data_IF_541209509937
#
_entry.id   IF_541209509937
#
_cell.length_a   1.000
_cell.length_b   1.000
_cell.length_c   1.000
_cell.angle_alpha   90.00
_cell.angle_beta   90.00
_cell.angle_gamma   90.00
#
_symmetry.space_group_name_H-M   'P 1'
#
loop_
_entity.id
_entity.type
_entity.pdbx_description
1 polymer ?
#
# COMPACT_ATOMS: atom_id res chain seq x y z
N UNK A 1 50.88 27.77 18.60
CA UNK A 1 50.04 28.67 18.04
C UNK A 1 50.47 28.18 16.12
N UNK A 2 48.79 27.29 15.79
CA UNK A 2 48.97 26.91 14.95
C UNK A 2 47.77 27.52 13.86
N UNK A 3 47.76 28.81 12.61
CA UNK A 3 46.95 29.13 11.73
C UNK A 3 45.84 28.09 11.27
N UNK A 4 44.81 27.99 11.60
CA UNK A 4 43.61 27.42 10.76
C UNK A 4 43.63 28.26 9.85
N UNK A 5 44.01 27.36 8.46
CA UNK A 5 43.25 27.83 6.86
C UNK A 5 41.75 27.81 6.25
N UNK A 6 41.30 29.27 6.51
CA UNK A 6 39.71 28.79 5.69
C UNK A 6 40.09 27.89 4.58
N UNK A 7 38.52 27.66 4.40
CA UNK A 7 38.48 26.82 2.75
C UNK A 7 38.05 28.03 2.10
N UNK A 8 38.37 28.11 0.54
CA UNK A 8 38.11 29.01 -0.34
C UNK A 8 36.71 28.72 -0.79
N UNK A 9 35.96 29.43 -1.47
CA UNK A 9 34.82 29.07 -1.96
C UNK A 9 34.81 28.52 -3.63
N UNK A 10 33.52 28.08 -4.38
CA UNK A 10 34.31 27.37 -5.52
C UNK A 10 33.55 28.66 -6.62
N UNK A 11 34.68 28.82 -7.29
CA UNK A 11 34.82 29.53 -8.63
C UNK A 11 33.37 29.38 -9.32
N UNK A 12 32.93 30.12 -9.85
CA UNK A 12 31.75 30.49 -10.70
C UNK A 12 32.23 30.31 -12.40
N UNK A 13 31.64 29.09 -12.45
CA UNK A 13 32.63 28.73 -14.19
C UNK A 13 31.67 30.02 -15.24
N UNK A 14 31.98 30.93 -15.68
CA UNK A 14 30.69 31.53 -16.80
C UNK A 14 30.67 30.81 -17.81
N UNK A 15 29.20 30.42 -18.13
CA UNK A 15 29.34 30.35 -19.66
C UNK A 15 29.44 31.52 -20.82
N UNK A 16 30.16 30.93 -21.54
CA UNK A 16 30.02 32.64 -22.88
C UNK A 16 29.07 32.04 -23.68
N UNK A 17 27.96 32.75 -23.95
CA UNK A 17 27.31 32.77 -24.77
C UNK A 17 27.28 33.18 -26.10
N UNK A 18 28.01 32.60 -26.89
CA UNK A 18 28.52 33.17 -28.64
C UNK A 18 27.31 33.19 -29.66
N UNK A 19 27.02 34.51 -29.29
CA UNK A 19 25.60 35.52 -30.29
C UNK A 19 26.43 35.51 -31.49
N UNK A 20 26.21 34.07 -32.64
CA UNK A 20 26.50 34.57 -34.28
C UNK A 20 25.70 35.33 -34.42
N UNK A 21 25.50 37.01 -34.42
CA UNK A 21 24.52 37.54 -35.14
C UNK A 21 25.13 37.08 -37.07
N UNK A 22 23.66 36.89 -37.30
CA UNK A 22 23.45 36.54 -38.98
C UNK A 22 22.54 37.83 -39.41
N UNK A 23 22.79 38.88 -40.41
CA UNK A 23 21.94 39.42 -40.98
C UNK A 23 21.95 38.36 -42.20
N UNK A 24 20.38 38.92 -42.73
CA UNK A 24 20.27 38.57 -43.63
C UNK A 24 18.43 38.03 -44.18
N UNK A 25 18.34 39.09 -44.86
CA UNK A 25 17.27 38.69 -45.45
C UNK A 25 15.90 38.82 -45.38
N UNK A 26 14.88 39.97 -45.07
CA UNK A 26 13.67 39.92 -45.01
C UNK A 26 12.74 38.92 -46.16
N UNK A 27 12.33 38.07 -46.09
CA UNK A 27 11.44 37.25 -47.11
C UNK A 27 9.97 37.46 -46.39
N UNK A 28 9.17 38.49 -46.52
CA UNK A 28 7.60 38.54 -46.43
C UNK A 28 7.26 37.27 -46.94
N UNK A 29 7.54 36.18 -46.25
CA UNK A 29 6.34 35.03 -46.44
C UNK A 29 5.15 35.50 -45.17
N UNK A 30 4.28 35.57 -46.30
CA UNK A 30 2.67 35.46 -45.81
C UNK A 30 2.43 34.32 -45.08
N UNK A 31 3.02 33.73 -43.63
CA UNK A 31 2.53 32.96 -43.14
C UNK A 31 1.05 33.00 -43.09
N UNK A 32 0.72 31.70 -44.04
CA UNK A 32 -0.85 31.36 -43.78
C UNK A 32 -0.57 31.06 -42.26
N UNK A 33 -1.22 31.63 -41.58
CA UNK A 33 -1.68 31.60 -39.72
C UNK A 33 -2.78 29.77 -40.16
N UNK A 34 -1.72 28.90 -40.11
CA UNK A 34 -3.28 27.75 -39.86
C UNK A 34 -2.93 28.16 -38.39
N UNK A 35 -4.47 28.28 -37.99
CA UNK A 35 -5.38 28.27 -36.98
C UNK A 35 -4.97 26.78 -36.60
N UNK A 36 -4.57 26.44 -35.56
CA UNK A 36 -4.40 25.16 -35.18
C UNK A 36 -5.89 24.44 -34.89
N UNK A 37 -6.43 23.62 -35.61
CA UNK A 37 -7.61 23.24 -35.67
C UNK A 37 -8.40 22.96 -34.31
N UNK A 38 -9.42 23.28 -34.01
CA UNK A 38 -9.69 23.68 -32.47
C UNK A 38 -10.00 22.04 -32.14
N UNK A 39 -9.61 21.79 -30.85
CA UNK A 39 -8.91 20.49 -30.17
C UNK A 39 -10.52 19.92 -30.62
N UNK A 40 -10.99 18.62 -31.36
CA UNK A 40 -11.83 17.98 -31.78
C UNK A 40 -12.31 17.68 -30.37
N UNK A 41 -13.51 17.94 -29.75
CA UNK A 41 -14.24 17.53 -28.19
C UNK A 41 -13.96 15.62 -28.29
N UNK A 42 -14.46 14.83 -29.14
CA UNK A 42 -14.08 13.71 -28.99
C UNK A 42 -12.73 13.24 -28.41
N UNK A 43 -11.66 13.78 -28.97
CA UNK A 43 -9.90 13.36 -28.71
C UNK A 43 -9.92 14.49 -27.51
N UNK A 44 -10.73 15.47 -27.17
CA UNK A 44 -10.02 16.13 -25.75
C UNK A 44 -10.49 14.56 -24.61
N UNK A 45 -11.94 14.50 -25.03
CA UNK A 45 -12.85 13.33 -24.20
C UNK A 45 -11.55 12.48 -23.61
N UNK A 46 -11.33 11.57 -24.62
CA UNK A 46 -10.54 10.15 -25.30
C UNK A 46 -9.19 10.49 -24.30
N UNK A 47 -8.68 11.52 -24.37
CA UNK A 47 -6.72 12.01 -23.77
C UNK A 47 -7.03 12.29 -22.23
N UNK A 48 -8.54 12.90 -22.05
CA UNK A 48 -8.91 13.14 -21.21
C UNK A 48 -9.13 11.17 -19.59
N UNK A 49 -9.57 11.11 -20.03
CA UNK A 49 -10.32 9.65 -19.97
C UNK A 49 -9.11 8.83 -19.37
N UNK A 50 -8.22 8.41 -21.03
CA UNK A 50 -7.13 8.03 -20.70
C UNK A 50 -6.35 8.26 -19.60
N UNK A 51 -6.01 9.42 -19.39
CA UNK A 51 -5.23 10.24 -18.87
C UNK A 51 -5.84 10.28 -16.86
N UNK A 52 -7.16 9.95 -16.84
CA UNK A 52 -7.47 9.58 -15.43
C UNK A 52 -7.64 8.10 -15.25
N UNK A 53 -7.78 6.99 -16.14
CA UNK A 53 -7.12 5.79 -16.10
C UNK A 53 -5.56 5.52 -15.67
N UNK A 54 -5.28 6.43 -16.21
CA UNK A 54 -3.20 6.19 -16.15
C UNK A 54 -3.32 6.19 -14.30
N UNK A 55 -3.94 7.69 -13.73
CA UNK A 55 -3.89 8.17 -12.89
C UNK A 55 -4.64 7.03 -11.81
N UNK A 56 -5.33 6.27 -11.69
CA UNK A 56 -6.15 4.81 -11.16
C UNK A 56 -5.69 4.07 -11.14
N UNK A 57 -4.67 3.65 -12.31
CA UNK A 57 -3.23 2.65 -12.51
C UNK A 57 -2.39 3.15 -11.51
N UNK A 58 -1.93 4.51 -11.62
CA UNK A 58 -0.73 4.28 -10.42
C UNK A 58 -1.40 4.63 -8.87
N UNK A 59 -3.03 5.02 -8.77
CA UNK A 59 -3.27 5.03 -7.50
C UNK A 59 -3.22 3.82 -6.89
N UNK A 60 -3.68 2.74 -7.68
CA UNK A 60 -3.43 1.27 -6.89
C UNK A 60 -1.99 1.01 -6.65
N UNK A 61 -0.81 1.38 -7.16
CA UNK A 61 0.00 0.61 -7.05
C UNK A 61 0.61 1.91 -5.53
N UNK A 62 0.38 3.01 -5.20
CA UNK A 62 0.50 3.89 -4.28
C UNK A 62 0.07 2.89 -3.55
N UNK A 63 -1.72 3.05 -3.40
CA UNK A 63 -2.07 2.25 -2.20
C UNK A 63 -1.30 1.00 -2.05
N UNK A 64 -0.34 -0.17 -2.97
CA UNK A 64 -0.03 -0.83 -2.45
C UNK A 64 1.30 -0.64 -1.69
N UNK A 65 1.99 0.29 -2.29
CA UNK A 65 3.33 0.67 -1.31
C UNK A 65 3.31 1.46 0.04
N UNK A 66 1.77 1.87 -0.12
CA UNK A 66 1.39 2.74 1.32
C UNK A 66 0.97 1.28 2.46
N UNK A 67 0.46 0.42 1.82
CA UNK A 67 -0.02 -1.19 2.88
C UNK A 67 1.08 -1.47 3.20
N UNK A 68 2.24 -1.86 2.42
CA UNK A 68 3.67 -2.02 2.67
C UNK A 68 4.27 -1.33 3.56
N UNK A 69 4.61 0.06 3.81
CA UNK A 69 4.97 0.55 4.33
C UNK A 69 4.31 0.67 5.63
N UNK A 70 3.03 0.27 6.11
CA UNK A 70 2.62 0.12 7.13
C UNK A 70 2.54 -1.33 7.45
N UNK A 71 2.73 -2.36 7.00
CA UNK A 71 3.55 -3.66 7.54
C UNK A 71 4.88 -3.76 7.85
N UNK A 72 6.05 -2.91 7.53
CA UNK A 72 7.29 -2.82 7.37
C UNK A 72 7.15 -2.28 8.61
N UNK A 73 6.41 -1.02 9.02
CA UNK A 73 6.19 0.16 10.19
C UNK A 73 6.33 -1.05 11.32
N UNK A 74 5.15 -1.75 11.41
CA UNK A 74 4.78 -2.98 12.39
C UNK A 74 5.84 -3.78 12.20
N UNK A 75 6.39 -4.55 11.91
CA UNK A 75 7.32 -5.09 11.41
C UNK A 75 8.67 -4.78 12.46
N UNK A 76 9.27 -3.39 11.97
CA UNK A 76 10.00 -2.62 12.67
C UNK A 76 10.56 -1.91 14.03
N UNK A 77 8.74 -2.03 14.21
CA UNK A 77 8.44 -2.05 15.92
C UNK A 77 8.65 -2.73 16.94
N UNK A 78 8.24 -4.21 15.91
CA UNK A 78 8.46 -5.73 16.43
C UNK A 78 9.76 -6.27 16.82
N UNK A 79 10.82 -5.26 15.88
CA UNK A 79 12.12 -5.96 16.15
C UNK A 79 12.73 -4.59 17.13
N UNK A 80 12.21 -3.78 16.99
CA UNK A 80 12.76 -2.57 17.98
C UNK A 80 12.44 -3.26 19.15
N UNK A 81 11.35 -3.74 19.42
CA UNK A 81 11.32 -4.33 20.91
C UNK A 81 12.46 -5.66 21.35
N UNK A 82 12.36 -6.05 20.30
CA UNK A 82 13.45 -7.65 20.09
C UNK A 82 14.49 -7.09 20.62
N UNK A 83 15.40 -6.39 20.23
CA UNK A 83 16.75 -5.64 20.51
C UNK A 83 16.65 -5.30 21.70
N UNK A 84 15.52 -4.71 22.22
CA UNK A 84 15.64 -3.58 22.97
C UNK A 84 15.80 -4.88 24.36
N UNK A 85 14.39 -6.28 24.71
CA UNK A 85 15.12 -7.31 25.46
C UNK A 85 15.95 -7.46 24.90
N UNK A 86 16.73 -8.40 23.83
CA UNK A 86 18.02 -8.73 24.14
C UNK A 86 19.05 -7.86 24.19
N UNK A 87 18.81 -6.61 24.29
CA UNK A 87 19.87 -5.68 24.83
C UNK A 87 20.02 -5.62 26.32
N UNK A 88 18.28 -5.87 27.10
CA UNK A 88 18.93 -6.15 28.32
C UNK A 88 19.26 -7.22 29.23
N UNK A 89 18.45 -8.06 28.59
CA UNK A 89 19.13 -9.86 29.04
C UNK A 89 20.68 -10.16 28.76
N UNK A 90 21.36 -8.94 27.60
CA UNK A 90 22.97 -9.08 27.91
C UNK A 90 23.16 -8.33 28.92
N UNK A 91 22.70 -7.78 29.27
CA UNK A 91 23.36 -6.63 30.38
C UNK A 91 22.94 -7.69 31.33
N UNK A 92 22.29 -8.12 32.13
CA UNK A 92 21.93 -8.72 33.20
C UNK A 92 23.03 -10.29 33.17
N UNK A 93 23.34 -10.66 31.84
CA UNK A 93 24.19 -11.72 31.26
C UNK A 93 25.52 -10.99 31.74
N UNK A 94 26.23 -9.90 31.77
CA UNK A 94 27.30 -9.36 31.30
C UNK A 94 27.57 -8.85 33.08
N UNK A 95 26.38 -8.80 33.41
CA UNK A 95 26.75 -8.33 35.49
C UNK A 95 26.80 -9.50 35.72
N UNK A 96 26.49 -10.75 35.97
CA UNK A 96 26.45 -12.12 36.06
C UNK A 96 28.26 -12.37 35.94
N UNK A 97 27.83 -12.05 34.67
CA UNK A 97 29.73 -12.79 34.62
C UNK A 97 30.39 -11.88 35.52
N UNK A 98 29.87 -10.32 35.16
CA UNK A 98 31.11 -9.42 36.02
C UNK A 98 31.51 -10.14 37.47
N UNK A 99 29.84 -10.44 37.80
CA UNK A 99 30.48 -11.01 39.41
C UNK A 99 31.41 -12.15 39.67
N UNK A 100 30.86 -13.11 38.72
CA UNK A 100 32.34 -14.32 38.47
C UNK A 100 33.54 -13.92 39.20
N UNK A 101 33.45 -12.70 37.82
CA UNK A 101 35.02 -12.62 37.41
C UNK A 101 35.58 -11.79 38.64
N UNK A 102 34.90 -11.02 38.83
CA UNK A 102 35.46 -9.91 40.11
C UNK A 102 35.53 -10.88 41.64
N UNK A 103 34.93 -12.15 41.91
CA UNK A 103 34.72 -13.46 42.49
C UNK A 103 36.26 -14.01 42.23
N UNK A 104 36.77 -14.36 41.31
CA UNK A 104 37.88 -15.23 41.09
C UNK A 104 39.36 -13.99 41.01
N UNK A 105 39.05 -12.58 40.58
CA UNK A 105 40.00 -11.91 41.09
C UNK A 105 40.78 -11.69 42.56
N UNK A 106 39.24 -11.83 43.48
CA UNK A 106 39.26 -11.20 44.92
C UNK A 106 40.18 -12.76 45.44
N UNK A 107 39.56 -13.84 45.54
CA UNK A 107 40.32 -14.85 45.48
C UNK A 107 41.89 -15.48 44.82
N UNK A 108 42.31 -14.23 44.44
CA UNK A 108 43.85 -14.34 44.14
C UNK A 108 44.63 -15.36 42.88
N UNK A 109 43.39 -15.12 42.01
CA UNK A 109 43.72 -15.78 40.76
C UNK A 109 44.72 -17.44 40.67
N UNK A 110 44.41 -17.84 42.20
CA UNK A 110 44.73 -19.49 41.80
C UNK A 110 44.10 -20.00 41.93
N UNK A 111 43.99 -21.23 40.42
CA UNK A 111 42.80 -22.12 40.28
C UNK A 111 42.32 -22.87 41.35
N UNK A 112 41.29 -22.97 41.69
CA UNK A 112 40.78 -23.92 42.87
C UNK A 112 41.28 -25.08 42.95
N UNK A 113 42.31 -25.87 41.71
CA UNK A 113 42.11 -27.14 41.90
C UNK A 113 43.42 -26.76 42.44
N UNK A 114 44.29 -25.74 42.36
CA UNK A 114 45.94 -26.02 43.17
C UNK A 114 45.42 -26.06 44.51
N UNK A 115 44.62 -24.94 44.90
CA UNK A 115 43.95 -24.47 46.56
C UNK A 115 43.30 -26.10 46.75
N UNK A 116 42.60 -26.73 46.08
CA UNK A 116 42.35 -28.13 46.65
C UNK A 116 43.68 -29.35 46.98
N UNK A 117 44.31 -29.20 46.14
CA UNK A 117 45.41 -30.18 46.57
C UNK A 117 46.18 -29.37 47.53
N UNK A 118 46.39 -28.53 48.25
CA UNK A 118 47.27 -27.48 49.03
C UNK A 118 46.56 -27.96 50.44
N UNK A 119 45.07 -28.29 50.05
CA UNK A 119 44.21 -28.52 51.72
C UNK A 119 45.14 -29.74 51.98
N UNK A 120 44.96 -29.76 53.34
CA UNK A 120 45.33 -31.15 54.43
C UNK A 120 43.93 -31.83 54.56
N UNK A 121 42.58 -32.24 54.44
CA UNK A 121 41.67 -32.68 55.21
C UNK A 121 41.26 -33.58 53.08
N UNK A 122 41.75 -34.60 53.55
CA UNK A 122 41.06 -35.64 52.17
C UNK A 122 40.05 -36.10 52.59
N UNK A 123 39.03 -36.29 53.34
CA UNK A 123 37.82 -36.70 53.77
C UNK A 123 37.06 -35.74 52.84
N UNK A 124 37.05 -34.27 53.33
CA UNK A 124 36.36 -32.97 51.95
C UNK A 124 36.81 -32.78 51.08
N UNK A 125 37.35 -33.70 50.60
CA UNK A 125 38.46 -33.44 49.30
C UNK A 125 37.23 -33.80 47.95
N UNK A 126 36.49 -34.93 47.98
CA UNK A 126 35.48 -35.00 47.10
C UNK A 126 34.66 -34.82 46.76
N UNK A 127 34.16 -33.75 48.18
CA UNK A 127 32.86 -33.16 48.20
C UNK A 127 33.16 -31.54 47.61
N UNK A 128 33.93 -30.79 47.79
CA UNK A 128 35.04 -29.61 47.57
C UNK A 128 35.11 -29.68 45.88
N UNK A 129 35.63 -31.28 45.48
CA UNK A 129 35.72 -31.05 43.95
C UNK A 129 34.30 -31.14 43.26
N UNK A 130 33.58 -32.26 44.00
CA UNK A 130 31.94 -31.78 43.29
C UNK A 130 31.46 -30.58 43.48
N UNK A 131 31.57 -29.61 44.18
CA UNK A 131 31.07 -28.73 44.02
C UNK A 131 31.72 -27.54 43.12
N UNK A 132 32.91 -27.77 43.13
CA UNK A 132 33.85 -27.11 42.37
C UNK A 132 33.46 -27.55 40.68
N UNK A 133 33.33 -28.82 40.28
CA UNK A 133 32.74 -28.97 38.99
C UNK A 133 31.33 -28.27 38.42
N UNK A 134 30.48 -28.11 39.67
CA UNK A 134 29.25 -27.45 39.68
C UNK A 134 29.22 -26.07 39.11
N UNK A 135 30.09 -25.41 39.95
CA UNK A 135 30.37 -24.08 39.58
C UNK A 135 31.06 -23.77 38.25
N UNK A 136 31.83 -24.90 37.44
CA UNK A 136 32.94 -24.87 36.39
C UNK A 136 31.65 -24.96 35.69
N UNK A 137 30.96 -25.61 35.64
CA UNK A 137 29.74 -26.09 34.83
C UNK A 137 29.14 -25.59 34.27
N UNK A 138 28.16 -24.45 35.70
CA UNK A 138 27.14 -23.33 35.93
C UNK A 138 27.69 -22.03 35.11
N UNK A 139 29.40 -21.66 35.45
CA UNK A 139 30.05 -20.71 34.32
C UNK A 139 30.21 -20.67 33.35
N UNK A 140 30.40 -22.15 32.48
CA UNK A 140 30.14 -22.97 31.47
C UNK A 140 29.31 -22.29 30.41
N UNK A 141 27.59 -22.97 31.73
CA UNK A 141 26.63 -22.52 30.59
C UNK A 141 26.31 -20.81 30.71
N UNK A 142 26.81 -20.26 31.84
CA UNK A 142 26.42 -18.33 31.71
C UNK A 142 27.13 -17.92 30.56
N UNK A 143 28.17 -18.57 30.14
CA UNK A 143 29.11 -18.07 29.00
C UNK A 143 28.56 -18.23 27.47
N UNK A 144 28.03 -19.47 27.07
CA UNK A 144 27.44 -20.33 25.96
C UNK A 144 25.87 -19.10 26.46
N UNK A 145 25.09 -18.97 27.28
CA UNK A 145 24.15 -18.31 27.10
C UNK A 145 24.63 -16.76 26.53
N UNK A 146 25.89 -16.16 26.83
CA UNK A 146 25.59 -14.89 26.73
C UNK A 146 26.48 -14.95 25.23
N UNK A 147 26.96 -16.02 24.87
CA UNK A 147 27.18 -15.74 23.26
C UNK A 147 26.48 -16.25 22.47
N UNK A 148 25.10 -16.99 22.69
CA UNK A 148 23.66 -17.18 22.24
C UNK A 148 22.69 -15.85 22.03
N UNK A 149 22.60 -15.20 23.41
CA UNK A 149 21.74 -14.04 22.92
C UNK A 149 22.47 -12.88 22.18
N UNK A 150 24.32 -12.87 21.98
CA UNK A 150 24.86 -12.39 21.27
C UNK A 150 24.55 -12.26 20.00
N UNK A 151 24.48 -13.37 19.50
CA UNK A 151 24.45 -14.13 18.24
C UNK A 151 22.39 -13.63 17.83
N UNK A 152 21.46 -13.90 18.80
CA UNK A 152 20.73 -13.64 18.20
C UNK A 152 20.36 -12.03 18.52
N UNK A 153 20.70 -10.76 19.00
CA UNK A 153 20.96 -9.69 19.42
C UNK A 153 21.71 -8.80 18.06
N UNK A 154 22.52 -9.65 17.52
CA UNK A 154 23.22 -9.65 16.03
C UNK A 154 22.47 -9.75 15.26
N UNK A 155 21.82 -10.78 15.10
CA UNK A 155 20.46 -11.29 13.93
C UNK A 155 19.74 -10.26 13.76
N UNK A 156 19.06 -10.12 15.16
CA UNK A 156 17.96 -8.63 15.19
C UNK A 156 18.06 -7.41 14.84
N UNK A 157 19.38 -6.94 14.66
CA UNK A 157 19.75 -5.94 14.37
C UNK A 157 20.36 -5.90 13.12
N UNK A 158 20.62 -6.80 12.52
CA UNK A 158 20.87 -6.96 11.00
C UNK A 158 18.99 -6.89 10.58
N UNK A 159 18.15 -7.68 10.74
CA UNK A 159 16.88 -7.95 10.58
C UNK A 159 16.44 -6.40 10.26
N UNK A 160 16.63 -5.44 11.82
CA UNK A 160 15.96 -4.05 11.73
C UNK A 160 16.75 -3.59 10.76
N UNK A 161 18.01 -3.55 10.63
CA UNK A 161 18.99 -2.84 9.21
C UNK A 161 18.15 -3.05 8.14
N UNK A 162 18.08 -4.44 7.67
CA UNK A 162 17.11 -4.87 6.61
C UNK A 162 15.77 -4.04 6.25
N UNK A 163 15.00 -4.43 7.33
CA UNK A 163 13.47 -3.28 7.64
C UNK A 163 13.81 -1.42 6.92
N UNK A 164 14.46 -1.25 7.80
CA UNK A 164 15.03 0.28 7.73
C UNK A 164 15.09 0.59 6.52
N UNK A 165 16.12 -0.36 6.04
CA UNK A 165 16.23 0.03 4.46
C UNK A 165 15.30 -0.03 3.09
N UNK A 166 14.25 -1.02 3.73
CA UNK A 166 13.02 -1.72 2.71
C UNK A 166 11.88 -0.31 3.29
N UNK A 167 11.92 0.30 4.44
CA UNK A 167 11.16 1.02 4.48
C UNK A 167 11.52 2.69 3.94
N UNK A 168 13.15 2.74 3.80
CA UNK A 168 13.23 3.78 2.80
C UNK A 168 13.13 3.48 1.49
N UNK A 169 13.38 2.39 1.01
CA UNK A 169 12.82 2.45 -0.27
C UNK A 169 11.70 2.50 -0.76
N UNK A 170 10.89 1.98 0.01
CA UNK A 170 8.84 2.28 -0.31
C UNK A 170 8.95 3.47 -0.37
N UNK A 171 9.12 4.34 0.75
CA UNK A 171 9.15 5.90 1.17
C UNK A 171 9.36 6.78 -0.32
N UNK A 172 11.08 6.41 -0.89
CA UNK A 172 11.33 6.67 -2.91
C UNK A 172 9.86 6.70 -3.68
N UNK A 173 9.59 5.05 -3.27
CA UNK A 173 8.18 4.70 -4.22
C UNK A 173 7.12 5.66 -3.98
N UNK A 174 6.63 5.80 -3.03
CA UNK A 174 5.32 6.69 -2.50
C UNK A 174 5.69 7.93 -3.57
N UNK A 175 6.50 8.25 -2.86
CA UNK A 175 6.88 10.07 -3.21
C UNK A 175 7.10 9.70 -4.68
N UNK A 176 7.79 9.32 -5.56
CA UNK A 176 7.72 9.10 -7.26
C UNK A 176 6.07 8.70 -7.42
N UNK A 177 5.24 7.59 -6.90
CA UNK A 177 4.25 7.70 -7.82
C UNK A 177 3.11 8.58 -7.11
N UNK A 178 3.48 9.57 -5.70
CA UNK A 178 2.36 10.64 -5.89
C UNK A 178 2.66 11.74 -6.22
N UNK A 179 4.09 12.03 -7.03
CA UNK A 179 4.44 13.01 -8.08
C UNK A 179 3.63 12.36 -9.53
N UNK A 180 3.91 11.45 -9.74
CA UNK A 180 3.21 10.97 -11.04
C UNK A 180 1.60 11.19 -11.08
N UNK A 181 1.08 10.87 -10.02
CA UNK A 181 -0.59 10.79 -10.13
C UNK A 181 -1.01 12.37 -10.11
N UNK A 182 0.10 13.33 -9.40
CA UNK A 182 -0.45 14.62 -9.26
C UNK A 182 -0.09 15.21 -10.66
N UNK A 183 1.34 14.73 -11.98
CA UNK A 183 1.55 15.31 -12.86
C UNK A 183 0.56 14.95 -13.86
N UNK A 184 -0.32 13.84 -13.90
CA UNK A 184 -1.03 13.21 -14.91
C UNK A 184 -2.87 13.87 -14.66
N UNK A 185 -3.15 13.94 -13.13
CA UNK A 185 -4.41 14.99 -13.17
C UNK A 185 -4.07 15.97 -13.68
N UNK A 186 -3.03 16.76 -13.37
CA UNK A 186 -2.93 18.14 -13.79
C UNK A 186 -2.52 17.96 -15.23
N UNK A 187 -2.46 17.46 -16.19
CA UNK A 187 -2.55 17.36 -17.05
C UNK A 187 -4.03 16.97 -17.56
N UNK A 188 -4.83 16.36 -17.23
CA UNK A 188 -5.61 16.22 -17.45
C UNK A 188 -6.76 17.35 -17.06
N UNK A 189 -5.99 18.17 -15.87
CA UNK A 189 -6.99 19.43 -15.81
C UNK A 189 -6.70 19.99 -17.04
N UNK A 190 -5.38 20.83 -17.32
CA UNK A 190 -5.14 21.53 -18.43
C UNK A 190 -5.61 20.89 -19.76
N UNK A 191 -6.43 19.78 -19.78
CA UNK A 191 -6.64 19.12 -21.25
C UNK A 191 -7.74 19.86 -21.31
N UNK A 192 -8.51 19.55 -20.14
CA UNK A 192 -9.84 19.98 -19.65
C UNK A 192 -10.19 21.96 -19.94
N UNK A 193 -9.20 22.71 -19.68
CA UNK A 193 -9.20 23.60 -19.44
C UNK A 193 -8.84 24.59 -20.60
N UNK A 194 -8.47 23.71 -21.93
CA UNK A 194 -7.96 24.53 -23.03
C UNK A 194 -9.53 24.02 -23.89
N UNK A 195 -10.99 23.53 -22.98
CA UNK A 195 -12.28 24.02 -23.77
C UNK A 195 -12.69 25.18 -23.68
N UNK A 196 -14.00 25.45 -24.18
CA UNK A 196 -14.84 26.28 -24.17
C UNK A 196 -15.60 26.17 -22.93
N UNK A 197 -16.54 27.23 -22.30
CA UNK A 197 -17.67 26.83 -21.81
C UNK A 197 -18.69 25.64 -22.11
N UNK A 198 -19.32 26.16 -23.21
CA UNK A 198 -19.33 25.33 -23.77
C UNK A 198 -19.50 23.98 -24.54
N UNK A 199 -18.08 23.92 -24.57
CA UNK A 199 -17.37 22.36 -25.13
C UNK A 199 -17.39 21.72 -24.13
N UNK A 200 -17.28 22.25 -22.12
CA UNK A 200 -17.13 21.92 -21.04
C UNK A 200 -18.84 20.92 -20.57
N UNK A 201 -19.88 22.06 -21.23
CA UNK A 201 -21.00 22.07 -20.86
C UNK A 201 -21.10 20.45 -21.53
N UNK A 202 -20.76 20.18 -22.95
CA UNK A 202 -21.20 18.95 -24.28
C UNK A 202 -20.61 18.11 -24.19
N UNK A 203 -19.50 18.03 -22.76
CA UNK A 203 -18.61 16.89 -22.29
C UNK A 203 -19.39 16.14 -21.00
N UNK A 204 -20.16 16.91 -20.45
CA UNK A 204 -20.81 17.13 -19.46
C UNK A 204 -22.37 16.35 -19.97
N UNK A 205 -22.55 16.51 -20.67
CA UNK A 205 -23.95 16.17 -20.90
C UNK A 205 -23.73 14.78 -22.10
N UNK A 206 -22.85 14.32 -22.57
CA UNK A 206 -22.27 13.18 -23.44
C UNK A 206 -22.04 12.21 -22.12
N UNK A 207 -21.59 12.60 -20.88
CA UNK A 207 -21.33 11.46 -19.63
C UNK A 207 -22.35 11.29 -19.31
N UNK A 208 -23.22 11.79 -18.90
CA UNK A 208 -24.83 11.81 -18.20
C UNK A 208 -25.37 11.06 -19.36
N UNK A 209 -25.34 11.01 -20.63
CA UNK A 209 -26.35 10.52 -21.45
C UNK A 209 -26.00 9.21 -21.76
N UNK A 210 -24.28 8.69 -21.51
CA UNK A 210 -23.64 7.74 -21.25
C UNK A 210 -24.34 6.98 -20.87
N UNK A 211 -24.35 6.87 -19.09
CA UNK A 211 -24.74 7.26 -18.16
C UNK A 211 -26.42 6.30 -17.84
N UNK A 212 -26.84 7.56 -18.92
CA UNK A 212 -28.12 6.71 -18.97
C UNK A 212 -28.35 5.59 -20.13
N UNK A 213 -27.53 5.53 -21.13
CA UNK A 213 -28.09 4.58 -22.24
C UNK A 213 -27.49 3.53 -21.37
N UNK A 214 -26.36 3.04 -20.49
CA UNK A 214 -26.02 1.86 -19.93
C UNK A 214 -26.80 1.91 -19.01
N UNK A 215 -27.94 2.46 -17.98
CA UNK A 215 -29.20 2.37 -17.35
C UNK A 215 -30.25 1.81 -18.16
N UNK A 216 -30.42 2.40 -19.43
CA UNK A 216 -31.44 2.08 -20.04
C UNK A 216 -31.14 0.38 -20.51
N UNK A 217 -30.22 0.49 -21.20
CA UNK A 217 -29.33 -1.25 -21.71
C UNK A 217 -29.86 -2.13 -20.46
N UNK A 218 -29.24 -1.71 -19.15
CA UNK A 218 -29.34 -2.66 -18.19
C UNK A 218 -30.98 -2.83 -17.62
N UNK A 219 -31.77 -2.07 -17.79
CA UNK A 219 -32.85 -2.01 -17.74
C UNK A 219 -33.94 -2.97 -18.60
N UNK A 220 -33.33 -3.15 -19.90
CA UNK A 220 -33.65 -4.10 -21.09
C UNK A 220 -33.28 -5.44 -21.15
N UNK A 221 -32.20 -5.58 -20.49
CA UNK A 221 -31.36 -6.99 -19.91
C UNK A 221 -32.36 -7.40 -18.86
N UNK A 222 -32.51 -6.50 -17.60
CA UNK A 222 -33.36 -7.35 -16.61
C UNK A 222 -34.47 -7.54 -17.27
N UNK A 223 -35.43 -6.74 -17.96
CA UNK A 223 -36.58 -7.14 -18.64
C UNK A 223 -36.55 -8.49 -19.58
N UNK A 224 -35.34 -8.51 -20.66
CA UNK A 224 -34.86 -9.69 -21.26
C UNK A 224 -34.92 -11.38 -19.88
N UNK A 225 -34.18 -11.08 -18.86
CA UNK A 225 -34.11 -11.93 -17.92
C UNK A 225 -35.36 -12.49 -17.71
N UNK A 226 -35.99 -11.11 -16.81
CA UNK A 226 -37.02 -11.90 -16.08
C UNK A 226 -38.23 -12.27 -17.26
N UNK A 227 -38.38 -11.92 -18.55
CA UNK A 227 -39.44 -12.78 -19.18
C UNK A 227 -38.56 -14.24 -19.96
N UNK A 228 -37.49 -14.24 -19.77
CA UNK A 228 -36.65 -15.99 -19.72
C UNK A 228 -36.63 -16.53 -18.41
N UNK A 229 -37.02 -15.99 -17.35
CA UNK A 229 -37.16 -16.83 -16.32
C UNK A 229 -39.14 -16.93 -15.99
N UNK A 230 -39.82 -16.46 -16.51
CA UNK A 230 -41.42 -16.40 -16.10
C UNK A 230 -41.70 -17.76 -17.33
N UNK A 231 -40.44 -18.24 -18.30
CA UNK A 231 -40.91 -19.51 -19.48
C UNK A 231 -39.95 -20.67 -18.79
N UNK A 232 -39.96 -20.42 -17.53
CA UNK A 232 -38.95 -21.64 -16.92
C UNK A 232 -39.02 -21.23 -15.68
N UNK A 233 -40.31 -21.28 -15.14
CA UNK A 233 -40.93 -21.32 -13.68
C UNK A 233 -41.15 -22.56 -12.99
N UNK A 234 -39.76 -23.19 -12.31
CA UNK A 234 -39.74 -24.05 -11.35
C UNK A 234 -38.48 -24.02 -10.79
N UNK A 235 -38.20 -22.68 -10.68
CA UNK A 235 -36.90 -22.65 -9.76
C UNK A 235 -36.77 -21.59 -8.52
N UNK A 236 -36.13 -21.91 -7.61
CA UNK A 236 -36.37 -21.80 -6.46
C UNK A 236 -36.14 -20.54 -5.87
N UNK A 237 -36.78 -19.36 -5.57
CA UNK A 237 -36.31 -17.94 -5.12
C UNK A 237 -34.76 -17.74 -4.64
N UNK A 238 -33.79 -16.99 -5.18
CA UNK A 238 -32.34 -16.94 -5.00
C UNK A 238 -32.35 -16.48 -3.04
N UNK A 239 -31.98 -16.81 -2.06
CA UNK A 239 -31.93 -16.66 -0.95
C UNK A 239 -31.30 -15.67 -0.71
N UNK A 240 -32.55 -14.90 0.33
CA UNK A 240 -32.04 -13.34 0.62
C UNK A 240 -30.92 -13.35 0.87
N UNK A 241 -30.40 -12.34 0.57
CA UNK A 241 -28.68 -12.06 1.07
C UNK A 241 -28.68 -12.53 2.44
N UNK A 242 -27.38 -12.74 2.69
CA UNK A 242 -26.80 -13.23 4.25
C UNK A 242 -26.76 -12.20 4.73
N UNK A 243 -27.64 -11.98 6.49
CA UNK A 243 -26.91 -10.99 6.62
C UNK A 243 -25.55 -9.70 6.76
N UNK A 244 -24.54 -10.65 6.62
CA UNK A 244 -23.29 -9.96 6.36
C UNK A 244 -22.98 -8.93 4.72
N UNK A 245 -24.18 -9.60 3.92
CA UNK A 245 -24.55 -8.96 2.42
C UNK A 245 -25.32 -7.70 2.55
N UNK A 246 -26.57 -7.97 3.21
CA UNK A 246 -26.87 -7.14 3.90
C UNK A 246 -26.72 -5.68 4.55
N UNK A 247 -25.39 -6.14 5.04
CA UNK A 247 -24.70 -5.03 6.23
C UNK A 247 -23.47 -4.05 4.98
N UNK A 248 -23.04 -4.93 4.07
CA UNK A 248 -21.78 -4.69 2.92
C UNK A 248 -22.78 -3.70 2.40
N UNK A 249 -23.52 -3.87 1.82
CA UNK A 249 -24.55 -3.17 0.85
C UNK A 249 -25.05 -1.90 1.27
N UNK A 250 -25.65 -2.17 2.35
CA UNK A 250 -26.12 -0.56 3.17
C UNK A 250 -24.74 0.00 3.99
N UNK A 251 -24.03 -0.17 4.51
CA UNK A 251 -22.91 0.58 4.38
C UNK A 251 -22.43 1.59 3.23
N UNK A 252 -22.51 0.67 1.91
CA UNK A 252 -22.25 1.34 0.59
C UNK A 252 -23.21 2.53 0.26
N UNK A 253 -24.33 2.35 0.74
CA UNK A 253 -25.38 3.00 0.29
C UNK A 253 -25.28 4.36 1.20
N UNK A 254 -24.73 3.98 2.47
CA UNK A 254 -24.38 5.62 3.15
C UNK A 254 -23.48 5.98 3.17
N UNK A 255 -22.71 5.36 1.94
CA UNK A 255 -21.20 6.49 1.32
C UNK A 255 -21.64 7.34 0.21
N UNK A 256 -22.67 6.88 -0.17
CA UNK A 256 -23.13 7.75 -1.70
C UNK A 256 -23.05 9.14 -1.47
N UNK A 257 -22.27 10.15 -2.44
CA UNK A 257 -22.35 11.35 -2.66
C UNK A 257 -21.03 11.95 -1.82
N UNK A 258 -19.97 10.73 -1.14
CA UNK A 258 -19.08 11.52 -0.68
C UNK A 258 -18.08 11.29 -2.01
N UNK A 259 -17.08 12.27 -1.13
CA UNK A 259 -15.74 12.96 -2.70
C UNK A 259 -15.37 11.79 -2.67
N UNK A 260 -14.88 11.16 -3.60
CA UNK A 260 -13.46 10.70 -4.06
C UNK A 260 -12.25 10.64 -3.36
N UNK A 261 -11.19 9.82 -2.68
CA UNK A 261 -9.84 10.49 -2.41
C UNK A 261 -9.34 9.57 -2.43
N UNK A 262 -8.09 9.29 -3.23
CA UNK A 262 -6.67 8.36 -3.45
C UNK A 262 -6.05 8.20 -2.16
N UNK A 263 -6.27 6.57 -2.20
CA UNK A 263 -5.70 6.25 -0.63
C UNK A 263 -6.59 6.40 0.52
N UNK A 264 -7.90 6.75 0.28
CA UNK A 264 -8.81 6.97 1.54
C UNK A 264 -9.57 5.91 1.50
N UNK A 265 -9.60 5.14 2.92
CA UNK A 265 -10.50 4.17 2.97
C UNK A 265 -11.68 4.74 4.38
N UNK A 266 -11.97 5.69 4.01
CA UNK A 266 -12.73 6.56 4.95
C UNK A 266 -12.76 7.20 6.14
N UNK A 267 -13.42 7.76 6.99
CA UNK A 267 -14.93 7.63 6.81
C UNK A 267 -15.36 9.47 5.80
N UNK A 268 -14.65 10.33 5.22
CA UNK A 268 -15.14 11.26 4.69
C UNK A 268 -15.03 11.38 3.25
N UNK A 269 -13.84 10.18 2.62
CA UNK A 269 -13.70 10.05 1.50
C UNK A 269 -13.15 8.58 0.94
N UNK A 270 -13.54 7.97 -0.22
CA UNK A 270 -12.83 6.47 -0.21
C UNK A 270 -12.05 6.48 -1.70
N UNK A 271 -11.15 5.70 -1.81
CA UNK A 271 -10.82 5.24 -3.54
C UNK A 271 -11.48 3.93 -3.60
N UNK A 272 -11.54 3.36 -4.52
CA UNK A 272 -12.51 2.16 -5.16
C UNK A 272 -12.48 0.97 -4.25
N UNK A 273 -11.44 0.63 -4.14
CA UNK A 273 -10.87 -0.44 -2.93
C UNK A 273 -10.67 -0.42 -1.39
N UNK A 274 -10.90 1.11 -0.79
CA UNK A 274 -10.74 1.21 -0.07
C UNK A 274 -12.32 1.85 0.37
N UNK A 275 -13.07 1.91 -0.38
CA UNK A 275 -14.66 1.68 -0.57
C UNK A 275 -14.85 0.30 -0.29
N UNK A 276 -14.59 -0.34 -1.15
CA UNK A 276 -14.86 -2.05 -0.58
C UNK A 276 -14.06 -3.09 0.69
N UNK A 277 -13.09 -2.48 0.91
CA UNK A 277 -12.04 -2.93 2.44
C UNK A 277 -13.53 -1.95 3.27
N UNK A 278 -13.61 -1.16 3.22
CA UNK A 278 -14.65 -0.44 4.49
C UNK A 278 -15.81 -1.43 5.04
N UNK A 279 -16.45 -1.24 3.55
CA UNK A 279 -17.80 -2.15 3.93
C UNK A 279 -18.09 -3.15 4.05
N UNK A 280 -17.11 -4.44 3.41
CA UNK A 280 -16.49 -5.71 3.96
C UNK A 280 -16.26 -5.34 5.52
N UNK A 281 -15.27 -4.75 6.05
CA UNK A 281 -15.18 -4.33 7.51
C UNK A 281 -16.00 -4.22 8.47
N UNK A 282 -17.51 -3.46 7.77
CA UNK A 282 -18.51 -3.13 8.89
C UNK A 282 -19.35 -4.80 9.01
N UNK A 283 -19.01 -5.35 7.92
CA UNK A 283 -19.69 -6.81 8.45
C UNK A 283 -18.46 -7.59 8.73
N UNK A 284 -17.10 -7.25 9.39
CA UNK A 284 -16.29 -7.88 10.27
C UNK A 284 -15.29 -9.23 9.57
N UNK A 285 -15.24 -8.90 7.51
CA UNK A 285 -14.27 -9.17 7.08
C UNK A 285 -13.48 -8.32 6.77
N UNK A 286 -12.12 -8.40 6.73
CA UNK A 286 -10.57 -7.80 6.52
C UNK A 286 -10.21 -8.20 4.97
N UNK A 287 -10.91 -7.40 3.61
CA UNK A 287 -10.28 -7.46 2.65
C UNK A 287 -9.13 -6.85 2.61
N UNK A 288 -8.06 -7.28 1.26
CA UNK A 288 -6.63 -6.57 0.78
C UNK A 288 -7.05 -5.04 0.49
N UNK A 289 -5.72 -4.63 0.50
CA UNK A 289 -5.73 -2.86 0.48
C UNK A 289 -6.10 -2.51 -1.15
N UNK A 290 -5.52 -3.51 -1.88
CA UNK A 290 -5.66 -3.31 -3.65
C UNK A 290 -6.44 -3.87 -4.43
N UNK A 291 -7.35 -3.03 -5.59
CA UNK A 291 -8.37 -4.50 -6.03
C UNK A 291 -7.80 -5.60 -6.88
N UNK A 292 -6.54 -5.59 -7.63
CA UNK A 292 -5.97 -6.58 -7.39
C UNK A 292 -5.48 -7.48 -6.61
N UNK A 293 -5.52 -7.83 -5.27
CA UNK A 293 -4.92 -8.33 -4.23
C UNK A 293 -6.89 -8.82 -3.72
N UNK A 294 -7.54 -7.82 -3.40
CA UNK A 294 -9.11 -8.00 -3.47
C UNK A 294 -9.40 -8.87 -4.35
N UNK A 295 -9.19 -9.12 -5.95
CA UNK A 295 -9.84 -10.31 -6.45
C UNK A 295 -9.35 -11.77 -6.28
N UNK A 296 -7.96 -11.77 -5.55
CA UNK A 296 -7.92 -13.20 -4.72
C UNK A 296 -8.34 -13.43 -3.24
N UNK A 297 -9.61 -12.76 -2.72
CA UNK A 297 -9.75 -12.45 -1.26
C UNK A 297 -11.10 -13.23 -1.35
N UNK A 298 -11.39 -14.41 -2.24
CA UNK A 298 -12.89 -15.06 -2.02
C UNK A 298 -12.76 -15.86 -3.89
N UNK A 299 -13.38 -17.23 -3.76
CA UNK A 299 -13.75 -17.51 -5.19
C UNK A 299 -14.37 -16.62 -5.99
N UNK A 300 -14.16 -17.14 -7.40
CA UNK A 300 -14.53 -16.08 -8.59
C UNK A 300 -16.01 -16.75 -9.02
N UNK A 301 -17.12 -15.41 -9.36
CA UNK A 301 -18.57 -15.89 -9.61
C UNK A 301 -18.98 -15.69 -10.95
N UNK A 302 -19.42 -16.43 -11.35
CA UNK A 302 -20.02 -16.12 -12.53
C UNK A 302 -20.70 -14.96 -12.99
N UNK A 303 -21.35 -13.90 -13.86
CA UNK A 303 -22.21 -12.81 -14.25
C UNK A 303 -23.58 -13.64 -13.77
N UNK A 304 -23.90 -14.62 -14.16
CA UNK A 304 -25.48 -14.63 -13.84
C UNK A 304 -25.47 -15.63 -12.39
N UNK A 305 -24.10 -15.42 -11.63
CA UNK A 305 -24.51 -15.97 -10.26
C UNK A 305 -23.82 -14.89 -9.41
N UNK A 306 -24.05 -13.32 -9.89
CA UNK A 306 -23.89 -12.43 -8.83
C UNK A 306 -25.37 -11.96 -7.96
N UNK A 307 -24.25 -11.92 -6.98
CA UNK A 307 -25.30 -11.15 -5.90
C UNK A 307 -25.37 -9.97 -5.15
N UNK A 308 -25.97 -9.50 -4.59
CA UNK A 308 -25.86 -8.36 -3.75
C UNK A 308 -25.03 -8.57 -2.64
N UNK A 309 -24.04 -7.47 -2.32
CA UNK A 309 -22.47 -7.84 -1.84
C UNK A 309 -21.29 -8.40 -2.28
N UNK A 310 -21.40 -9.19 -3.58
CA UNK A 310 -20.12 -9.03 -4.23
C UNK A 310 -19.23 -8.04 -4.57
N UNK A 311 -17.98 -8.31 -5.14
CA UNK A 311 -17.07 -7.83 -5.50
C UNK A 311 -17.06 -8.16 -6.91
N UNK A 312 -17.12 -6.66 -7.90
CA UNK A 312 -17.15 -6.62 -9.24
C UNK A 312 -16.02 -5.83 -9.62
N UNK A 313 -15.45 -6.14 -10.92
CA UNK A 313 -14.04 -5.81 -11.33
C UNK A 313 -13.86 -5.66 -12.93
N UNK A 314 -13.28 -4.42 -13.01
CA UNK A 314 -13.32 -3.84 -14.10
C UNK A 314 -11.51 -3.33 -14.53
N UNK A 315 -11.50 -3.57 -15.92
CA UNK A 315 -10.36 -3.44 -16.85
C UNK A 315 -9.43 -4.86 -16.68
N UNK A 316 -8.58 -5.19 -17.60
CA UNK A 316 -7.85 -5.87 -18.09
C UNK A 316 -6.56 -6.51 -16.54
N UNK A 317 -6.27 -4.99 -15.87
CA UNK A 317 -5.26 -4.90 -14.91
C UNK A 317 -5.90 -5.01 -13.57
N UNK A 318 -7.32 -5.07 -13.70
CA UNK A 318 -8.13 -5.23 -12.42
C UNK A 318 -7.96 -4.16 -11.42
N UNK A 319 -7.29 -2.78 -12.14
CA UNK A 319 -7.25 -1.68 -10.96
C UNK A 319 -8.75 -0.42 -10.82
N UNK A 320 -10.30 -1.54 -10.83
CA UNK A 320 -11.02 -0.89 -10.43
C UNK A 320 -12.06 -1.72 -9.39
N UNK A 321 -12.64 -1.65 -8.61
CA UNK A 321 -13.61 -2.37 -7.82
C UNK A 321 -14.73 -1.62 -7.50
N UNK A 322 -15.90 -2.32 -7.61
CA UNK A 322 -17.17 -2.23 -6.85
C UNK A 322 -17.87 -3.03 -6.18
N UNK A 323 -19.23 -2.88 -5.37
CA UNK A 323 -19.71 -3.78 -4.84
C UNK A 323 -20.93 -3.77 -5.51
N UNK A 324 -21.00 -4.69 -5.86
CA UNK A 324 -22.64 -5.47 -6.45
C UNK A 324 -24.05 -5.12 -5.99
N UNK A 325 -25.06 -3.93 -6.06
CA UNK A 325 -25.80 -4.16 -4.98
C UNK A 325 -27.22 -4.34 -5.83
N UNK A 326 -27.64 -5.83 -6.37
CA UNK A 326 -28.13 -6.49 -7.78
C UNK A 326 -28.67 -5.76 -8.89
N UNK A 327 -29.41 -5.53 -9.63
CA UNK A 327 -29.85 -5.73 -10.67
C UNK A 327 -28.89 -5.00 -11.61
N UNK A 328 -27.74 -5.13 -12.04
CA UNK A 328 -27.04 -5.26 -12.82
C UNK A 328 -26.05 -4.32 -12.05
N UNK A 329 -26.24 -3.20 -10.88
CA UNK A 329 -26.38 -1.40 -10.65
C UNK A 329 -24.89 -2.34 -9.44
N UNK A 330 -23.80 -1.48 -9.37
CA UNK A 330 -22.59 -1.13 -8.06
C UNK A 330 -23.01 -0.11 -8.03
N UNK A 331 -22.12 -0.03 -5.96
CA UNK A 331 -21.83 1.30 -5.98
C UNK A 331 -20.19 1.35 -5.84
N UNK A 332 -19.80 2.44 -6.10
CA UNK A 332 -17.86 2.29 -6.54
C UNK A 332 -17.72 3.67 -6.45
N UNK A 333 -16.21 3.96 -5.22
CA UNK A 333 -16.15 5.16 -5.95
C UNK A 333 -15.41 5.85 -7.20
N UNK A 334 -15.57 6.60 -8.32
CA UNK A 334 -15.26 6.53 -9.19
C UNK A 334 -14.11 6.59 -9.93
N UNK A 335 -13.26 8.33 -9.32
CA UNK A 335 -12.19 8.83 -9.82
C UNK A 335 -12.10 10.13 -8.88
N UNK A 336 -10.94 10.97 -9.07
CA UNK A 336 -10.80 12.29 -8.48
C UNK A 336 -11.56 13.20 -8.97
N UNK A 337 -12.26 13.67 -8.31
CA UNK A 337 -13.55 15.16 -8.74
C UNK A 337 -14.79 14.61 -8.86
N UNK A 338 -14.74 12.90 -8.90
CA UNK A 338 -16.15 12.44 -8.39
C UNK A 338 -16.46 11.93 -7.20
N UNK A 339 -17.93 11.36 -7.17
CA UNK A 339 -18.34 11.22 -6.02
C UNK A 339 -19.30 9.69 -5.75
N UNK A 340 -18.44 8.88 -4.81
CA UNK A 340 -19.41 7.11 -4.47
C UNK A 340 -20.49 8.13 -5.64
N UNK A 341 -20.63 6.69 -6.14
CA UNK A 341 -22.19 6.62 -7.07
C UNK A 341 -22.78 5.43 -7.26
N UNK A 342 -23.85 5.14 -7.84
CA UNK A 342 -24.35 3.90 -8.28
C UNK A 342 -24.19 4.44 -9.96
N UNK A 343 -23.50 3.30 -10.32
CA UNK A 343 -23.23 2.98 -11.85
C UNK A 343 -23.49 1.64 -12.36
N UNK A 344 -24.44 1.38 -13.18
CA UNK A 344 -24.26 -0.05 -13.88
C UNK A 344 -22.87 -0.43 -14.27
N UNK A 345 -22.83 -2.01 -14.09
CA UNK A 345 -21.84 -2.97 -14.50
C UNK A 345 -21.10 -3.09 -15.57
N UNK A 346 -22.40 -2.74 -16.64
CA UNK A 346 -21.96 -2.56 -17.94
C UNK A 346 -21.46 -1.10 -18.96
N UNK A 347 -21.29 -0.46 -17.88
CA UNK A 347 -20.57 1.34 -18.12
C UNK A 347 -19.20 1.07 -17.89
N UNK A 348 -18.37 -0.04 -17.89
CA UNK A 348 -17.37 -0.63 -17.53
C UNK A 348 -16.80 -1.53 -18.09
N UNK A 349 -15.22 -1.68 -18.67
CA UNK A 349 -15.02 -3.10 -19.57
C UNK A 349 -14.74 -4.15 -17.58
N UNK A 350 -15.89 -4.84 -17.62
CA UNK A 350 -16.13 -5.56 -16.93
C UNK A 350 -15.20 -6.89 -17.07
N UNK A 351 -14.43 -7.49 -15.78
CA UNK A 351 -13.67 -8.22 -15.68
C UNK A 351 -13.80 -9.50 -14.33
N UNK A 352 -14.49 -9.13 -14.14
CA UNK A 352 -15.29 -10.66 -12.96
C UNK A 352 -16.01 -10.40 -11.96
N UNK A 353 -16.01 -11.32 -11.52
CA UNK A 353 -16.53 -10.85 -9.88
C UNK A 353 -16.14 -12.30 -8.66
N UNK A 354 -16.01 -11.63 -7.48
CA UNK A 354 -15.54 -12.51 -6.48
C UNK A 354 -16.32 -12.16 -5.49
N UNK A 355 -16.61 -13.49 -4.47
CA UNK A 355 -17.23 -13.29 -2.94
C UNK A 355 -16.64 -13.69 -2.14
N UNK A 356 -16.31 -12.90 -1.20
CA UNK A 356 -15.33 -12.86 0.16
C UNK A 356 -16.36 -13.82 0.94
#
# INVERSE_FOLDING_TARGET
MGKRRKPSPPSRARMAVLTTAMAGGAVLAAGTAHAEPAPNLASVKEQVDKLNEEAEQSIEQFNGFQDKQQKLQGEANRIQEKVARGQEAMNELRTRLGAVAADQYRNGGIDPSVRLMLDSDPAGYLERAAAQNQVADSQSALLKQAQEEQRRLDQDRAEATATLAQLDSVGTELTARKQQIQAKLAQAQATLNKLSAEDRAKVNAQQSAEKAKAEARQAAEADRASRGAARTDLGTPAPPASGRAAAIVQFAYAQLGKPYGWGATGPSSFDCSGLTGAAYRSAGVKLSRMSQDQWNDGPRISRDALQAGDLVFFYNDIHHVGIYIGDGKMIHAPRTGKNVEVLPISAMPYMGAVRP
#
